data_IF_659983336327
#
_entry.id   IF_659983336327
#
_cell.length_a   1.000
_cell.length_b   1.000
_cell.length_c   1.000
_cell.angle_alpha   90.00
_cell.angle_beta   90.00
_cell.angle_gamma   90.00
#
_symmetry.space_group_name_H-M   'P 1'
#
loop_
_entity.id
_entity.type
_entity.pdbx_description
1 polymer ?
#
# COMPACT_ATOMS: atom_id res chain seq x y z
N UNK A 1 22.33 -8.44 -16.48
CA UNK A 1 21.89 -7.52 -16.51
C UNK A 1 20.81 -7.52 -17.58
N UNK A 2 19.46 -7.90 -17.13
CA UNK A 2 17.86 -8.38 -17.72
C UNK A 2 17.39 -9.02 -17.13
N UNK A 3 16.15 -8.25 -16.46
CA UNK A 3 15.49 -8.78 -15.76
C UNK A 3 15.19 -8.41 -14.54
N UNK A 4 15.57 -6.93 -13.69
CA UNK A 4 15.04 -6.05 -12.95
C UNK A 4 13.55 -5.54 -13.59
N UNK A 5 12.86 -6.10 -14.02
CA UNK A 5 11.22 -5.71 -14.15
C UNK A 5 10.84 -5.19 -13.24
N UNK A 6 11.14 -4.11 -12.14
CA UNK A 6 10.33 -3.23 -10.92
C UNK A 6 8.95 -3.17 -11.64
N UNK A 7 7.96 -4.66 -10.70
CA UNK A 7 7.19 -4.57 -10.96
C UNK A 7 6.71 -3.28 -9.96
N UNK A 8 6.24 -1.90 -10.46
CA UNK A 8 5.66 -0.68 -9.83
C UNK A 8 3.83 -1.63 -10.29
N UNK A 9 3.33 -1.52 -9.17
CA UNK A 9 1.56 -1.99 -9.06
C UNK A 9 1.44 -0.31 -9.86
N UNK A 10 1.01 0.10 -11.14
CA UNK A 10 0.64 0.86 -12.04
C UNK A 10 -0.58 1.49 -11.68
N UNK A 11 -1.47 0.79 -10.99
CA UNK A 11 -2.66 0.63 -11.21
C UNK A 11 -3.53 0.45 -9.96
N UNK A 12 -4.21 1.40 -9.42
CA UNK A 12 -4.71 1.58 -7.94
C UNK A 12 -5.73 -0.14 -7.72
N UNK A 13 -5.85 -0.81 -8.94
CA UNK A 13 -6.29 -2.13 -8.21
C UNK A 13 -5.04 -3.24 -8.06
N UNK A 14 -4.16 -2.86 -8.39
CA UNK A 14 -2.81 -3.62 -8.72
C UNK A 14 -1.94 -3.51 -7.37
N UNK A 15 -2.51 -2.48 -6.56
CA UNK A 15 -1.73 -1.44 -5.57
C UNK A 15 -2.85 -2.08 -4.07
N UNK A 16 -4.31 -2.08 -4.30
CA UNK A 16 -5.31 -2.64 -2.95
C UNK A 16 -4.71 -4.27 -2.89
N UNK A 17 -4.97 -4.62 -4.21
CA UNK A 17 -4.49 -6.42 -4.51
C UNK A 17 -2.73 -6.67 -3.48
N UNK A 18 -2.09 -5.90 -3.86
CA UNK A 18 -0.79 -6.40 -3.15
C UNK A 18 -1.00 -5.86 -1.97
N UNK A 19 -1.50 -4.75 -1.10
CA UNK A 19 -1.81 -4.14 -0.15
C UNK A 19 -2.14 -5.55 1.14
N UNK A 20 -3.53 -5.75 0.46
CA UNK A 20 -3.81 -7.16 1.04
C UNK A 20 -3.35 -8.23 0.55
N UNK A 21 -2.58 -8.61 0.36
CA UNK A 21 -1.38 -9.46 0.68
C UNK A 21 -0.65 -9.05 1.50
N UNK A 22 -0.24 -8.38 1.69
CA UNK A 22 0.86 -7.88 2.72
C UNK A 22 0.36 -7.72 3.77
N UNK A 23 -0.87 -7.44 3.90
CA UNK A 23 -1.81 -7.14 5.44
C UNK A 23 -2.02 -9.02 5.89
N UNK A 24 -1.92 -10.22 4.99
CA UNK A 24 -2.42 -11.28 5.03
C UNK A 24 -3.68 -11.26 4.92
N UNK A 25 -3.85 -12.76 5.14
CA UNK A 25 -5.19 -13.18 4.79
C UNK A 25 -6.45 -12.79 5.73
N UNK A 26 -6.22 -13.12 7.34
CA UNK A 26 -7.00 -12.44 8.57
C UNK A 26 -7.74 -10.85 8.04
N UNK A 27 -7.27 -10.37 8.00
CA UNK A 27 -6.94 -8.76 8.09
C UNK A 27 -8.10 -8.59 6.41
N UNK A 28 -6.98 -9.20 5.54
CA UNK A 28 -8.24 -8.94 3.76
C UNK A 28 -9.67 -9.65 4.00
N UNK A 29 -9.69 -10.51 4.83
CA UNK A 29 -11.08 -11.05 4.63
C UNK A 29 -11.66 -10.03 5.45
N UNK A 30 -11.78 -9.71 6.30
CA UNK A 30 -12.48 -8.34 6.86
C UNK A 30 -12.84 -7.25 6.15
N UNK A 31 -11.75 -7.14 4.93
CA UNK A 31 -11.26 -5.94 4.19
C UNK A 31 -12.73 -6.23 3.23
N UNK A 32 -12.80 -7.56 2.44
CA UNK A 32 -13.87 -8.24 1.51
C UNK A 32 -15.18 -8.04 1.71
N UNK A 33 -15.29 -8.22 3.22
CA UNK A 33 -16.76 -8.13 3.48
C UNK A 33 -17.47 -6.56 3.20
N UNK A 34 -16.80 -5.98 2.87
CA UNK A 34 -17.30 -4.12 2.40
C UNK A 34 -17.01 -4.07 0.59
N UNK A 35 -16.97 -5.29 0.16
CA UNK A 35 -16.70 -5.14 -1.66
C UNK A 35 -17.90 -5.72 -2.09
N UNK A 36 -17.94 -5.19 -2.90
CA UNK A 36 -19.58 -5.60 -4.07
C UNK A 36 -18.89 -6.89 -4.52
N UNK A 37 -19.15 -7.67 -5.07
CA UNK A 37 -19.50 -9.17 -5.91
C UNK A 37 -18.32 -8.56 -7.26
N UNK A 38 -18.33 -7.53 -8.14
CA UNK A 38 -17.72 -7.31 -8.92
C UNK A 38 -15.95 -6.34 -8.25
N UNK A 39 -16.10 -5.74 -7.70
CA UNK A 39 -14.92 -5.36 -6.67
C UNK A 39 -14.25 -6.65 -6.42
N UNK A 40 -14.59 -7.56 -6.01
CA UNK A 40 -14.15 -9.04 -4.94
C UNK A 40 -13.45 -9.51 -6.06
N UNK A 41 -14.73 -9.97 -7.69
CA UNK A 41 -13.63 -10.65 -8.49
C UNK A 41 -12.76 -9.49 -9.41
N UNK A 42 -12.40 -8.53 -9.49
CA UNK A 42 -11.51 -7.79 -9.69
C UNK A 42 -10.49 -8.06 -9.10
N UNK A 43 -10.43 -7.32 -7.38
CA UNK A 43 -8.93 -7.44 -7.04
C UNK A 43 -8.24 -8.95 -7.05
N UNK A 44 -9.56 -10.20 -6.66
CA UNK A 44 -9.29 -11.79 -6.75
C UNK A 44 -8.40 -11.85 -7.66
N UNK A 45 -8.58 -11.29 -9.19
CA UNK A 45 -8.12 -11.58 -10.65
C UNK A 45 -6.40 -10.72 -10.21
N UNK A 46 -6.24 -9.84 -10.12
CA UNK A 46 -4.95 -9.07 -9.77
C UNK A 46 -4.20 -10.04 -8.92
N UNK A 47 -5.01 -10.25 -7.84
CA UNK A 47 -3.88 -11.06 -6.56
C UNK A 47 -3.20 -12.17 -6.86
N UNK A 48 -4.60 -12.79 -7.84
CA UNK A 48 -3.82 -14.10 -8.34
C UNK A 48 -2.56 -13.85 -9.65
N UNK A 49 -1.94 -12.97 -10.27
CA UNK A 49 -1.16 -12.47 -10.86
C UNK A 49 -0.09 -12.24 -10.22
N UNK A 50 -0.50 -11.99 -9.05
CA UNK A 50 0.83 -11.31 -8.27
C UNK A 50 1.70 -12.57 -7.59
N UNK A 51 2.67 -13.00 -8.57
CA UNK A 51 4.14 -13.99 -8.14
C UNK A 51 4.82 -14.04 -6.58
N UNK A 52 5.28 -12.34 -6.71
CA UNK A 52 6.41 -12.29 -5.35
C UNK A 52 5.78 -10.53 -4.82
N UNK A 53 6.46 -10.13 -4.00
CA UNK A 53 6.24 -9.00 -3.98
C UNK A 53 7.71 -9.05 -3.07
N UNK A 54 8.79 -8.05 -3.53
CA UNK A 54 10.37 -8.17 -2.59
C UNK A 54 9.74 -7.32 -1.53
N UNK A 55 11.51 -7.37 -0.41
CA UNK A 55 10.95 -6.51 0.48
C UNK A 55 10.85 -5.27 0.66
N UNK A 56 11.77 -4.37 -0.51
CA UNK A 56 11.43 -2.88 -1.18
C UNK A 56 10.18 -2.96 -1.80
N UNK A 57 9.45 -3.49 -2.59
CA UNK A 57 8.12 -3.26 -2.87
C UNK A 57 7.32 -3.26 -2.01
N UNK A 58 7.08 -4.11 -0.55
CA UNK A 58 6.26 -4.09 0.48
C UNK A 58 6.86 -2.74 1.22
N UNK A 59 7.81 -1.99 1.60
CA UNK A 59 8.09 -1.02 2.26
C UNK A 59 7.53 -0.15 1.24
N UNK A 60 7.66 0.38 -0.08
CA UNK A 60 7.23 1.57 -0.94
C UNK A 60 5.35 1.52 -0.60
N UNK A 61 5.21 0.00 -1.22
CA UNK A 61 3.61 0.18 -0.81
C UNK A 61 3.28 0.58 0.34
N UNK A 62 3.54 -0.03 2.04
CA UNK A 62 2.74 0.66 3.19
C UNK A 62 3.19 1.81 3.34
N UNK A 63 4.05 2.65 2.59
CA UNK A 63 4.71 4.22 2.94
C UNK A 63 3.51 4.94 2.36
N UNK A 64 3.16 4.30 0.91
CA UNK A 64 2.35 5.12 -0.28
C UNK A 64 0.91 4.79 0.56
N UNK A 65 0.42 3.89 1.02
CA UNK A 65 -0.94 3.53 1.85
C UNK A 65 -1.03 4.57 3.14
N UNK A 66 -0.02 4.39 3.60
CA UNK A 66 -0.08 5.41 5.18
C UNK A 66 0.10 6.90 4.51
N UNK A 67 0.43 7.38 3.61
CA UNK A 67 0.19 8.82 3.29
C UNK A 67 -0.71 8.57 3.23
N UNK A 68 -1.35 8.18 1.85
CA UNK A 68 -3.09 7.85 2.14
C UNK A 68 -4.06 8.10 2.97
N UNK A 69 -3.43 7.75 3.73
CA UNK A 69 -4.58 7.34 5.03
C UNK A 69 -4.40 8.74 5.67
N UNK A 70 -3.08 9.08 6.22
CA UNK A 70 -2.93 10.66 6.85
C UNK A 70 -3.89 11.66 6.12
N UNK A 71 -3.35 11.56 4.79
CA UNK A 71 -4.23 12.48 3.45
C UNK A 71 -5.38 12.30 3.93
N UNK A 72 -6.73 11.08 3.89
CA UNK A 72 -7.85 11.31 4.46
C UNK A 72 -8.17 11.19 5.74
N UNK A 73 -7.26 11.58 6.62
CA UNK A 73 -7.51 11.81 8.25
C UNK A 73 -7.39 13.06 8.25
N UNK A 74 -7.22 13.98 7.21
CA UNK A 74 -6.22 15.13 7.31
C UNK A 74 -8.45 16.02 7.29
N UNK A 75 -8.97 15.63 8.41
CA UNK A 75 -9.63 16.87 9.42
C UNK A 75 -8.61 17.30 10.24
N UNK A 76 -7.87 18.35 9.71
CA UNK A 76 -7.00 19.47 10.21
C UNK A 76 -6.44 19.25 11.51
N UNK A 77 -5.78 18.67 11.73
CA UNK A 77 -4.20 19.07 12.22
C UNK A 77 -3.09 19.24 12.11
N UNK A 78 -2.98 20.41 11.38
CA UNK A 78 -1.20 20.57 11.29
C UNK A 78 -0.53 21.06 12.21
N UNK A 79 0.56 20.54 12.55
CA UNK A 79 1.40 19.92 14.02
C UNK A 79 2.30 19.06 13.42
N UNK A 80 3.45 19.14 14.54
CA UNK A 80 4.75 18.42 14.50
C UNK A 80 4.58 17.33 13.79
N UNK A 81 3.64 16.38 14.38
CA UNK A 81 3.50 14.85 13.74
C UNK A 81 3.58 14.98 12.13
N UNK A 82 2.79 15.56 11.46
CA UNK A 82 2.64 15.72 10.29
C UNK A 82 3.88 16.04 9.44
N UNK A 83 4.81 16.99 10.16
CA UNK A 83 6.04 17.15 9.72
C UNK A 83 7.38 16.11 10.00
N UNK A 84 6.36 15.88 10.94
CA UNK A 84 7.85 14.50 11.52
C UNK A 84 7.77 13.30 10.79
N UNK A 85 6.87 13.10 10.19
CA UNK A 85 6.13 11.78 8.79
C UNK A 85 6.46 12.22 7.99
N UNK A 86 6.34 13.66 7.02
CA UNK A 86 6.98 13.52 6.06
C UNK A 86 8.46 13.60 6.20
N UNK A 87 9.05 14.39 7.26
CA UNK A 87 10.47 14.47 6.88
C UNK A 87 11.29 12.88 7.35
N UNK A 88 10.50 11.96 7.64
CA UNK A 88 11.00 10.46 7.98
C UNK A 88 10.82 9.95 6.25
N UNK A 89 9.61 10.69 5.74
CA UNK A 89 9.47 9.63 4.35
C UNK A 89 10.93 10.49 3.41
N UNK A 90 10.72 11.60 4.03
CA UNK A 90 12.08 12.41 3.05
C UNK A 90 13.38 11.85 2.99
N UNK A 91 13.93 11.48 4.54
CA UNK A 91 15.08 11.30 4.75
C UNK A 91 15.62 10.32 5.17
N UNK A 92 14.83 9.64 5.79
CA UNK A 92 14.92 7.99 6.24
C UNK A 92 14.91 8.12 7.84
N UNK A 93 14.72 7.51 8.70
CA UNK A 93 14.32 7.11 9.99
C UNK A 93 15.54 7.80 10.96
N UNK A 94 16.65 7.67 9.95
CA UNK A 94 18.33 7.91 10.65
C UNK A 94 18.53 9.31 10.83
N UNK A 95 17.59 10.33 10.83
CA UNK A 95 17.79 11.72 10.65
C UNK A 95 16.88 12.53 10.92
N UNK A 96 15.74 12.00 11.49
CA UNK A 96 14.89 13.13 11.82
C UNK A 96 14.55 13.13 13.66
#
# INVERSE_FOLDING_TARGET
MADEIHLHFTTGRQKAAAILIVLGADISAEVFKYLKEEEMELITKEIAQIRKITHSQKIALLQEFYSLMIAQEFIIQGGMEYARALLIQALGEDRA
#
